data_IF_406316337238
#
_entry.id   IF_406316337238
#
_cell.length_a   1.000
_cell.length_b   1.000
_cell.length_c   1.000
_cell.angle_alpha   90.00
_cell.angle_beta   90.00
_cell.angle_gamma   90.00
#
_symmetry.space_group_name_H-M   'P 1'
#
loop_
_entity.id
_entity.type
_entity.pdbx_description
1 polymer ?
#
# COMPACT_ATOMS: atom_id res chain seq x y z
N UNK A 1 47.41 -6.93 7.26
CA UNK A 1 47.11 -5.64 6.63
C UNK A 1 45.80 -6.34 6.05
N UNK A 2 44.90 -6.13 6.35
CA UNK A 2 43.37 -6.38 5.49
C UNK A 2 42.20 -5.52 5.34
N UNK A 3 42.13 -5.52 4.10
CA UNK A 3 41.26 -3.91 3.56
C UNK A 3 39.68 -4.60 4.18
N UNK A 4 39.27 -3.84 4.59
CA UNK A 4 38.02 -3.53 5.12
C UNK A 4 37.17 -3.36 3.81
N UNK A 5 35.89 -4.09 3.08
CA UNK A 5 35.01 -3.52 2.26
C UNK A 5 34.23 -2.29 2.81
N UNK A 6 34.01 -1.77 1.77
CA UNK A 6 33.52 0.13 1.64
C UNK A 6 32.24 -0.46 1.79
N UNK A 7 31.04 -0.65 2.80
CA UNK A 7 29.59 0.35 2.60
C UNK A 7 29.18 0.93 1.69
N UNK A 8 28.91 0.53 0.84
CA UNK A 8 28.09 1.83 -0.13
C UNK A 8 26.42 1.96 0.32
N UNK A 9 25.94 3.06 0.82
CA UNK A 9 25.07 3.30 1.25
C UNK A 9 23.65 3.06 0.09
N UNK A 10 23.04 1.89 0.42
CA UNK A 10 21.85 1.62 -0.50
C UNK A 10 21.05 2.81 -0.57
N UNK A 11 20.97 3.63 -1.24
CA UNK A 11 20.01 4.99 -1.53
C UNK A 11 18.64 3.81 -2.66
N UNK A 12 17.85 3.65 -1.89
CA UNK A 12 16.25 2.61 -2.51
C UNK A 12 15.32 3.54 -1.87
N UNK A 13 15.12 4.56 -2.22
CA UNK A 13 13.70 5.47 -1.48
C UNK A 13 12.69 5.30 -2.65
N UNK A 14 12.13 4.06 -2.01
CA UNK A 14 10.88 3.93 -3.41
C UNK A 14 10.48 5.57 -3.50
N UNK A 15 10.33 6.14 -4.49
CA UNK A 15 9.60 7.48 -4.25
C UNK A 15 8.40 7.37 -4.57
N UNK A 16 7.18 7.28 -3.53
CA UNK A 16 5.99 7.52 -3.51
C UNK A 16 5.53 8.52 -3.96
N UNK A 17 5.15 9.31 -4.99
CA UNK A 17 5.32 10.50 -5.37
C UNK A 17 3.19 10.93 -5.60
N UNK A 18 2.78 11.22 -4.96
CA UNK A 18 1.71 11.67 -4.57
C UNK A 18 1.79 12.65 -5.78
N UNK A 19 1.08 13.00 -6.73
CA UNK A 19 1.36 14.28 -7.34
C UNK A 19 -0.03 15.32 -6.72
N UNK A 20 0.63 16.10 -6.16
CA UNK A 20 -0.14 17.64 -5.48
C UNK A 20 0.14 18.63 -6.32
N UNK A 21 -1.27 18.70 -7.30
CA UNK A 21 -0.66 19.52 -8.13
C UNK A 21 -1.50 21.19 -7.53
N UNK A 22 -0.93 22.11 -6.77
CA UNK A 22 -1.27 23.42 -6.27
C UNK A 22 -1.72 24.15 -7.39
N UNK A 23 -3.39 23.59 -7.27
CA UNK A 23 -4.56 24.60 -7.78
C UNK A 23 -4.34 25.87 -7.50
N UNK A 24 -4.08 27.19 -7.71
CA UNK A 24 -4.61 28.41 -7.33
C UNK A 24 -5.93 28.53 -6.77
N UNK A 25 -5.96 29.54 -5.89
CA UNK A 25 -7.15 29.90 -4.88
C UNK A 25 -8.24 30.97 -5.87
N UNK A 26 -9.24 30.55 -6.20
CA UNK A 26 -10.41 31.64 -6.15
C UNK A 26 -10.93 31.38 -5.31
N UNK A 27 -11.41 32.23 -4.71
CA UNK A 27 -12.35 32.75 -3.44
C UNK A 27 -13.38 32.23 -4.23
N UNK A 28 -14.69 30.76 -4.02
CA UNK A 28 -15.83 31.25 -3.59
C UNK A 28 -16.63 30.88 -2.69
N UNK A 29 -18.12 31.24 -2.39
CA UNK A 29 -18.24 31.15 -0.82
C UNK A 29 -18.27 29.50 -0.87
N UNK A 30 -17.97 28.87 0.16
CA UNK A 30 -18.45 28.12 0.64
C UNK A 30 -19.51 27.55 1.14
N UNK A 31 -20.44 26.36 1.03
CA UNK A 31 -21.62 26.25 2.11
C UNK A 31 -21.04 25.26 3.20
N UNK A 32 -21.76 26.01 4.30
CA UNK A 32 -21.67 25.40 5.45
C UNK A 32 -21.44 24.41 5.57
N UNK A 33 -19.95 23.60 6.65
CA UNK A 33 -19.57 22.68 6.68
C UNK A 33 -20.79 22.01 7.78
N UNK A 34 -21.33 20.95 7.61
CA UNK A 34 -21.72 19.78 8.60
C UNK A 34 -20.75 19.16 9.59
N UNK A 35 -21.25 19.62 11.06
CA UNK A 35 -20.88 19.49 12.17
C UNK A 35 -20.09 17.93 12.59
N UNK A 36 -18.92 17.89 12.90
CA UNK A 36 -18.23 16.47 12.77
C UNK A 36 -19.15 15.75 13.43
N UNK A 37 -19.22 14.59 12.25
CA UNK A 37 -20.22 13.42 12.95
C UNK A 37 -19.32 13.06 14.37
N UNK A 38 -20.18 12.32 15.37
CA UNK A 38 -19.41 11.72 16.92
C UNK A 38 -18.79 10.49 16.17
N UNK A 39 -17.48 10.47 16.47
CA UNK A 39 -16.90 9.27 15.90
C UNK A 39 -17.39 7.89 16.53
N UNK A 40 -17.25 6.69 15.47
CA UNK A 40 -18.27 5.75 16.38
C UNK A 40 -17.60 5.11 17.40
N UNK A 41 -18.32 4.58 18.07
CA UNK A 41 -18.41 4.03 19.76
C UNK A 41 -17.72 2.61 18.75
N UNK A 42 -16.37 2.00 19.80
CA UNK A 42 -15.60 0.91 19.38
C UNK A 42 -16.32 0.04 19.72
N UNK A 43 -16.71 -0.61 18.32
CA UNK A 43 -17.08 -2.27 18.57
C UNK A 43 -16.32 -3.47 18.16
N UNK A 44 -16.90 -4.70 19.19
CA UNK A 44 -16.24 -5.96 18.87
C UNK A 44 -15.31 -6.53 17.82
N UNK A 45 -13.83 -7.19 17.94
CA UNK A 45 -13.21 -7.88 17.13
C UNK A 45 -13.09 -7.73 15.69
N UNK A 46 -11.97 -6.59 15.04
CA UNK A 46 -12.15 -6.51 13.79
C UNK A 46 -12.92 -7.34 12.53
N UNK A 47 -14.15 -7.10 11.87
CA UNK A 47 -14.59 -8.03 10.99
C UNK A 47 -13.79 -8.01 9.99
N UNK A 48 -12.23 -7.63 9.58
CA UNK A 48 -11.01 -7.38 8.46
C UNK A 48 -10.01 -7.91 9.49
N UNK A 49 -9.04 -8.27 8.32
CA UNK A 49 -7.78 -8.79 8.67
C UNK A 49 -6.96 -7.40 8.28
N UNK A 50 -5.78 -7.93 9.67
CA UNK A 50 -4.88 -6.23 9.56
C UNK A 50 -3.50 -7.31 9.39
N UNK A 51 -2.71 -6.05 8.25
CA UNK A 51 -1.28 -6.82 7.55
C UNK A 51 -0.29 -5.02 7.59
N UNK A 52 0.54 -5.40 7.18
CA UNK A 52 1.80 -4.56 6.97
C UNK A 52 2.14 -4.93 5.95
N UNK A 53 2.51 -3.77 4.99
CA UNK A 53 3.04 -3.77 3.73
C UNK A 53 4.77 -3.02 4.27
N UNK A 54 5.53 -3.36 3.70
CA UNK A 54 7.16 -3.29 3.69
C UNK A 54 7.85 -3.75 2.44
N UNK A 55 8.70 -2.95 1.95
CA UNK A 55 9.69 -3.80 1.09
C UNK A 55 10.93 -4.21 1.89
N UNK A 56 11.25 -4.11 2.81
CA UNK A 56 12.30 -4.61 4.17
C UNK A 56 12.29 -5.85 4.62
N UNK A 57 13.11 -7.19 4.30
CA UNK A 57 12.71 -8.13 5.04
C UNK A 57 12.89 -8.06 6.47
N UNK A 58 13.52 -7.48 7.14
CA UNK A 58 14.10 -7.76 8.40
C UNK A 58 12.51 -7.07 9.28
N UNK A 59 11.44 -6.67 9.02
CA UNK A 59 10.19 -6.66 9.46
C UNK A 59 10.19 -8.11 10.27
N UNK A 60 10.34 -8.99 9.51
CA UNK A 60 9.54 -10.11 9.47
C UNK A 60 10.66 -10.69 10.87
N UNK A 61 11.53 -10.35 11.43
CA UNK A 61 12.64 -10.63 12.44
C UNK A 61 12.84 -9.88 13.46
N UNK A 62 11.94 -8.27 13.51
CA UNK A 62 11.87 -7.77 14.77
C UNK A 62 10.57 -8.29 15.69
N UNK A 63 10.94 -8.05 16.95
CA UNK A 63 10.29 -8.69 18.12
C UNK A 63 8.95 -7.72 18.02
N UNK A 64 8.86 -6.53 17.73
CA UNK A 64 7.46 -6.09 17.70
C UNK A 64 6.86 -6.37 16.74
N UNK A 65 7.55 -6.69 15.39
CA UNK A 65 6.73 -7.03 14.56
C UNK A 65 5.59 -8.15 15.02
N UNK A 66 6.66 -9.63 15.17
CA UNK A 66 6.60 -10.78 16.05
C UNK A 66 4.94 -10.89 16.97
N UNK A 67 5.38 -9.95 18.35
CA UNK A 67 4.20 -9.08 19.07
C UNK A 67 3.02 -8.59 18.43
N UNK A 68 2.62 -8.16 17.42
CA UNK A 68 1.46 -8.39 16.41
C UNK A 68 0.88 -9.37 16.39
N UNK A 69 1.40 -10.46 15.90
CA UNK A 69 0.95 -12.05 15.62
C UNK A 69 0.22 -11.53 14.01
N UNK A 70 0.66 -10.77 13.54
CA UNK A 70 -0.30 -10.54 12.23
C UNK A 70 -0.24 -11.70 11.18
N UNK A 71 -0.91 -12.61 10.42
CA UNK A 71 -0.89 -13.61 9.33
C UNK A 71 -1.09 -13.10 8.01
N UNK A 72 -1.06 -11.73 7.96
CA UNK A 72 -0.69 -11.43 6.60
C UNK A 72 0.07 -9.83 6.23
N UNK A 73 0.69 -10.13 4.79
CA UNK A 73 1.82 -9.01 4.74
C UNK A 73 1.31 -8.64 3.11
N UNK A 74 2.02 -7.74 3.01
CA UNK A 74 2.12 -7.41 1.41
C UNK A 74 3.17 -6.48 1.41
N UNK A 75 3.84 -7.22 -0.44
CA UNK A 75 5.17 -6.61 -0.88
C UNK A 75 4.42 -6.10 -2.42
N UNK A 76 5.41 -4.65 -2.31
CA UNK A 76 5.69 -4.48 -3.45
C UNK A 76 7.13 -4.98 -4.65
N UNK A 77 6.36 -5.97 -5.66
CA UNK A 77 7.48 -6.36 -6.44
C UNK A 77 7.60 -5.56 -7.96
N UNK A 78 8.91 -5.46 -8.50
CA UNK A 78 9.19 -4.93 -9.80
C UNK A 78 8.47 -6.41 -10.65
N UNK A 79 7.40 -6.14 -11.48
CA UNK A 79 7.38 -7.16 -12.60
C UNK A 79 8.03 -7.86 -13.33
N UNK A 80 9.95 -7.41 -13.24
CA UNK A 80 10.62 -8.33 -14.03
C UNK A 80 11.68 -8.46 -12.72
N UNK A 81 11.29 -8.25 -11.98
CA UNK A 81 12.02 -8.81 -10.62
C UNK A 81 13.35 -10.23 -10.65
N UNK A 82 12.80 -10.70 -11.49
CA UNK A 82 13.70 -12.11 -12.05
C UNK A 82 14.61 -11.85 -12.86
N UNK A 83 14.65 -10.99 -13.67
CA UNK A 83 15.49 -10.38 -14.89
C UNK A 83 16.76 -10.03 -14.05
N UNK A 84 16.41 -9.09 -13.11
CA UNK A 84 17.62 -8.26 -12.20
C UNK A 84 17.94 -8.97 -10.67
N UNK A 85 19.01 -8.93 -10.62
CA UNK A 85 19.87 -9.88 -9.65
C UNK A 85 20.03 -9.07 -8.41
N UNK A 86 19.86 -7.67 -8.45
CA UNK A 86 19.55 -7.10 -6.90
C UNK A 86 17.74 -7.31 -6.53
N UNK A 87 16.61 -7.10 -7.37
CA UNK A 87 15.62 -7.00 -7.77
C UNK A 87 15.62 -8.83 -6.82
N UNK A 88 16.02 -9.69 -7.87
CA UNK A 88 15.22 -11.21 -7.53
C UNK A 88 16.00 -11.41 -5.91
N UNK A 89 17.23 -10.96 -5.43
CA UNK A 89 17.88 -10.79 -4.19
C UNK A 89 16.91 -10.22 -3.21
N UNK A 90 16.46 -9.22 -3.22
CA UNK A 90 15.30 -8.52 -2.07
C UNK A 90 13.99 -9.35 -2.17
N UNK A 91 13.47 -9.83 -3.64
CA UNK A 91 12.21 -10.66 -3.21
C UNK A 91 12.57 -11.96 -2.82
N UNK A 92 13.47 -12.80 -2.93
CA UNK A 92 13.53 -13.59 -2.29
C UNK A 92 14.01 -13.82 -0.46
N UNK A 93 14.71 -12.81 -0.32
CA UNK A 93 14.89 -12.55 1.28
C UNK A 93 13.82 -12.12 1.70
N UNK A 94 12.78 -11.33 1.27
CA UNK A 94 11.40 -10.95 1.73
C UNK A 94 10.42 -12.09 1.93
N UNK A 95 10.13 -12.97 0.69
CA UNK A 95 9.00 -13.97 0.47
C UNK A 95 9.63 -14.84 1.38
N UNK A 96 10.18 -15.36 1.60
CA UNK A 96 11.72 -16.55 2.63
C UNK A 96 10.96 -15.91 3.87
N UNK A 97 11.31 -14.90 4.40
CA UNK A 97 11.21 -14.17 5.60
C UNK A 97 9.62 -14.63 5.89
N UNK A 98 8.52 -14.25 4.95
CA UNK A 98 7.23 -13.99 5.62
C UNK A 98 7.06 -15.69 5.65
N UNK A 99 7.29 -16.45 4.42
CA UNK A 99 7.09 -17.72 4.73
C UNK A 99 7.96 -18.69 6.04
N UNK A 100 8.94 -18.13 6.38
CA UNK A 100 9.30 -18.36 7.85
C UNK A 100 8.80 -18.41 8.82
N UNK A 101 7.92 -17.15 8.19
CA UNK A 101 6.93 -16.83 9.95
C UNK A 101 5.39 -17.23 9.63
N UNK A 102 5.24 -18.17 8.34
CA UNK A 102 3.98 -18.35 8.01
C UNK A 102 3.03 -17.29 7.82
N UNK A 103 3.39 -16.14 7.23
CA UNK A 103 2.70 -15.27 7.02
C UNK A 103 2.01 -15.05 5.55
N UNK A 104 0.83 -14.69 5.09
CA UNK A 104 0.14 -15.20 3.45
C UNK A 104 0.48 -13.87 2.96
N UNK A 105 1.35 -13.74 1.73
CA UNK A 105 1.61 -12.77 1.34
C UNK A 105 0.73 -12.46 0.03
N UNK A 106 0.80 -11.03 -0.25
CA UNK A 106 0.16 -10.48 -1.28
C UNK A 106 1.27 -9.77 -1.99
N UNK A 107 1.39 -9.97 -3.31
CA UNK A 107 2.46 -9.48 -3.97
C UNK A 107 2.06 -8.51 -4.85
N UNK A 108 2.24 -7.43 -4.75
CA UNK A 108 2.02 -6.28 -6.02
C UNK A 108 2.91 -6.07 -7.01
N UNK A 109 2.85 -5.95 -8.01
CA UNK A 109 3.59 -5.97 -8.94
C UNK A 109 3.61 -4.34 -9.82
N UNK A 110 4.85 -3.87 -9.83
CA UNK A 110 4.83 -2.11 -10.27
C UNK A 110 6.19 -2.19 -11.38
N UNK A 111 6.42 -1.07 -11.79
CA UNK A 111 7.63 -0.87 -12.70
C UNK A 111 8.81 -1.67 -12.32
N UNK A 112 9.18 -1.56 -13.70
CA UNK A 112 11.07 -2.10 -13.49
C UNK A 112 11.66 -0.89 -12.43
N UNK A 113 12.73 -1.42 -11.71
CA UNK A 113 13.20 -0.45 -10.65
C UNK A 113 14.65 0.25 -11.67
N UNK A 114 14.64 -1.19 -12.84
CA UNK A 114 15.71 -0.41 -13.64
C UNK A 114 15.78 0.64 -15.15
N UNK A 115 14.01 0.42 -15.74
CA UNK A 115 13.60 1.10 -16.52
C UNK A 115 12.17 1.59 -16.11
N UNK A 116 12.09 2.41 -14.35
CA UNK A 116 11.08 2.65 -14.19
C UNK A 116 9.53 3.57 -15.00
N UNK A 117 10.29 4.02 -16.17
CA UNK A 117 9.90 5.16 -16.91
C UNK A 117 8.91 4.40 -18.74
N UNK A 118 9.40 3.14 -18.67
CA UNK A 118 9.28 2.06 -19.40
C UNK A 118 8.19 0.77 -19.23
N UNK A 119 7.08 1.30 -19.53
CA UNK A 119 5.56 0.07 -19.36
C UNK A 119 6.21 -1.35 -20.24
N UNK A 120 5.87 -2.26 -19.86
CA UNK A 120 6.11 -3.75 -20.72
C UNK A 120 4.48 -3.87 -21.65
N UNK A 121 5.32 -4.71 -22.83
CA UNK A 121 4.41 -5.19 -23.44
C UNK A 121 3.70 -5.94 -22.66
N UNK A 122 2.15 -6.11 -23.05
CA UNK A 122 1.66 -7.70 -22.54
C UNK A 122 2.09 -9.04 -22.31
N UNK A 123 2.87 -9.15 -23.34
CA UNK A 123 3.53 -10.59 -23.30
C UNK A 123 4.54 -10.58 -22.48
N UNK A 124 5.68 -9.30 -22.60
CA UNK A 124 6.98 -9.69 -21.65
C UNK A 124 6.05 -9.26 -20.23
N UNK A 125 5.26 -8.18 -19.67
CA UNK A 125 4.47 -8.87 -18.31
C UNK A 125 3.88 -9.79 -17.87
N UNK A 126 3.19 -10.73 -19.32
CA UNK A 126 2.88 -12.50 -17.98
C UNK A 126 4.13 -13.47 -18.38
N UNK A 127 5.12 -13.08 -19.22
CA UNK A 127 6.59 -14.01 -19.25
C UNK A 127 7.44 -13.83 -18.11
N UNK A 128 7.10 -12.55 -17.53
CA UNK A 128 8.20 -11.80 -16.34
C UNK A 128 7.41 -12.59 -14.70
N UNK A 129 6.18 -12.26 -15.38
CA UNK A 129 4.94 -12.49 -13.92
C UNK A 129 4.84 -14.05 -13.86
N UNK A 130 4.69 -15.13 -14.83
CA UNK A 130 4.58 -16.25 -14.81
C UNK A 130 6.14 -16.92 -13.94
N UNK A 131 7.36 -16.39 -14.65
CA UNK A 131 8.57 -16.57 -14.04
C UNK A 131 8.73 -16.63 -12.27
N UNK A 132 8.18 -15.09 -12.15
CA UNK A 132 8.00 -14.69 -10.74
C UNK A 132 7.17 -16.04 -10.00
N UNK A 133 5.84 -16.00 -10.16
CA UNK A 133 5.07 -17.19 -9.72
C UNK A 133 5.74 -18.87 -9.48
N UNK A 134 6.45 -19.08 -10.73
CA UNK A 134 7.24 -19.92 -10.76
C UNK A 134 7.97 -20.02 -9.77
N UNK A 135 9.00 -18.99 -9.49
CA UNK A 135 10.05 -18.86 -8.60
C UNK A 135 9.32 -18.79 -6.87
N UNK A 136 8.45 -18.31 -6.96
CA UNK A 136 7.94 -18.01 -5.46
C UNK A 136 6.79 -19.26 -5.07
N UNK A 137 6.41 -20.40 -5.39
CA UNK A 137 5.27 -20.97 -5.21
C UNK A 137 4.42 -20.78 -3.99
N UNK A 138 5.18 -20.04 -2.58
CA UNK A 138 4.61 -19.88 -1.58
C UNK A 138 3.55 -18.85 -1.41
N UNK A 139 3.70 -17.98 -2.56
CA UNK A 139 2.98 -16.35 -2.89
C UNK A 139 1.69 -17.29 -3.56
N UNK A 140 0.35 -16.86 -3.14
CA UNK A 140 -0.56 -17.16 -3.92
C UNK A 140 -1.56 -15.90 -4.33
N UNK A 141 -1.76 -14.88 -4.16
CA UNK A 141 -2.55 -13.88 -3.95
C UNK A 141 -1.15 -12.50 -4.65
N UNK A 142 -1.77 -12.19 -5.70
CA UNK A 142 -1.16 -10.93 -6.43
C UNK A 142 -2.32 -9.56 -7.04
N UNK A 143 -1.04 -8.66 -7.25
CA UNK A 143 -2.28 -7.63 -7.85
C UNK A 143 -1.68 -7.43 -9.59
N UNK A 144 -2.23 -6.63 -10.20
CA UNK A 144 -1.53 -6.98 -11.62
C UNK A 144 -0.77 -5.54 -11.44
N UNK A 145 -0.84 -4.52 -10.70
CA UNK A 145 -0.09 -3.29 -10.67
C UNK A 145 -0.43 -2.34 -9.63
N UNK A 146 0.54 -1.49 -8.89
CA UNK A 146 0.29 -1.17 -8.10
C UNK A 146 0.14 0.60 -8.14
N UNK A 147 -1.15 0.83 -7.89
CA UNK A 147 -1.31 1.94 -7.67
C UNK A 147 -1.53 2.66 -9.41
N UNK A 148 -2.39 1.62 -10.08
CA UNK A 148 -2.53 1.90 -11.68
C UNK A 148 -2.67 3.34 -11.92
N UNK A 149 -3.67 3.75 -11.24
CA UNK A 149 -4.14 5.36 -11.43
C UNK A 149 -3.15 6.67 -11.00
N UNK A 150 -2.08 6.27 -10.73
CA UNK A 150 -1.37 7.63 -10.11
C UNK A 150 -1.16 8.35 -11.29
N UNK A 151 -0.92 7.52 -12.35
CA UNK A 151 -0.17 8.78 -13.37
C UNK A 151 0.95 8.39 -14.06
N UNK A 152 1.39 9.20 -14.80
CA UNK A 152 3.29 9.88 -14.98
C UNK A 152 3.73 10.66 -14.19
N UNK A 153 4.82 10.59 -13.66
CA UNK A 153 5.64 11.35 -12.86
C UNK A 153 7.08 11.35 -13.97
N UNK A 154 6.88 12.45 -15.02
CA UNK A 154 8.40 12.50 -15.90
C UNK A 154 9.82 12.05 -15.31
N UNK A 155 10.40 11.36 -15.75
CA UNK A 155 11.59 10.81 -15.29
C UNK A 155 11.44 9.78 -14.36
N UNK A 156 10.39 9.82 -13.67
CA UNK A 156 10.78 9.24 -12.58
C UNK A 156 9.76 7.43 -12.77
N UNK A 157 8.38 7.46 -13.30
CA UNK A 157 8.13 6.08 -13.58
C UNK A 157 6.71 6.65 -14.26
N UNK A 158 6.33 5.61 -15.23
CA UNK A 158 4.88 5.73 -16.14
C UNK A 158 4.21 4.82 -15.33
N UNK A 159 2.93 4.79 -15.26
CA UNK A 159 1.57 4.37 -15.19
C UNK A 159 0.73 3.81 -16.55
N UNK A 160 0.16 2.23 -16.31
CA UNK A 160 -0.32 2.17 -16.91
C UNK A 160 -2.04 2.89 -17.51
N UNK A 161 -2.10 2.74 -18.76
CA UNK A 161 -3.85 3.17 -18.85
C UNK A 161 -4.62 2.16 -18.24
N UNK A 162 -5.57 2.13 -18.13
CA UNK A 162 -7.13 1.69 -17.51
C UNK A 162 -7.30 0.06 -18.36
N UNK A 163 -6.98 0.56 -19.80
CA UNK A 163 -7.08 -0.68 -20.52
C UNK A 163 -5.70 -1.76 -20.29
N UNK A 164 -4.72 -0.74 -20.45
CA UNK A 164 -3.27 -1.85 -20.21
C UNK A 164 -3.28 -2.64 -18.92
N UNK A 165 -3.88 -2.11 -17.76
CA UNK A 165 -3.94 -2.79 -16.83
C UNK A 165 -4.71 -3.38 -16.70
N UNK A 166 -6.00 -3.78 -17.30
CA UNK A 166 -6.75 -4.79 -17.44
C UNK A 166 -6.36 -6.06 -18.52
N UNK A 167 -5.39 -5.96 -19.46
CA UNK A 167 -4.64 -6.49 -20.05
C UNK A 167 -3.68 -7.55 -19.19
N UNK A 168 -2.80 -6.74 -17.96
CA UNK A 168 -1.83 -7.07 -17.31
C UNK A 168 -3.20 -8.29 -16.51
N UNK A 169 -3.83 -7.96 -15.79
CA UNK A 169 -4.48 -8.61 -15.21
C UNK A 169 -5.08 -9.55 -15.69
N UNK A 170 -5.92 -9.51 -16.85
CA UNK A 170 -5.81 -10.87 -17.55
C UNK A 170 -4.78 -11.91 -17.66
N UNK A 171 -3.73 -11.30 -18.39
CA UNK A 171 -2.20 -12.27 -18.59
C UNK A 171 -1.98 -12.73 -16.81
N UNK A 172 -2.08 -11.80 -15.85
CA UNK A 172 -1.76 -12.54 -14.86
C UNK A 172 -2.83 -14.00 -14.27
N UNK A 173 -4.19 -13.67 -14.63
CA UNK A 173 -5.36 -14.49 -14.38
C UNK A 173 -4.82 -15.52 -15.34
N UNK A 174 -4.13 -15.71 -16.57
CA UNK A 174 -3.76 -16.67 -17.12
C UNK A 174 -2.79 -17.52 -16.69
N UNK A 175 -1.77 -16.61 -16.53
CA UNK A 175 -0.98 -18.07 -15.48
C UNK A 175 -1.04 -18.24 -14.75
N UNK A 176 -1.52 -17.72 -13.46
CA UNK A 176 -2.17 -18.28 -11.82
C UNK A 176 -3.56 -18.62 -12.22
N UNK A 177 -4.20 -19.42 -12.90
CA UNK A 177 -5.64 -19.87 -12.69
C UNK A 177 -5.90 -20.20 -10.96
N UNK A 178 -5.15 -20.25 -10.05
CA UNK A 178 -5.80 -20.52 -8.73
C UNK A 178 -5.20 -20.23 -7.75
N UNK A 179 -4.50 -18.72 -8.20
CA UNK A 179 -4.12 -17.65 -7.19
C UNK A 179 -5.42 -16.25 -7.45
N UNK A 180 -5.59 -16.35 -6.21
CA UNK A 180 -6.25 -14.95 -5.60
C UNK A 180 -6.06 -13.87 -6.33
N UNK A 181 -6.33 -13.40 -7.47
CA UNK A 181 -5.89 -12.27 -8.26
C UNK A 181 -6.73 -10.80 -8.08
N UNK A 182 -6.41 -9.62 -6.83
CA UNK A 182 -6.83 -8.48 -6.86
C UNK A 182 -7.07 -7.92 -8.55
N UNK A 183 -8.04 -7.37 -8.43
CA UNK A 183 -8.33 -6.83 -10.03
C UNK A 183 -7.70 -5.76 -10.50
N UNK A 184 -7.61 -4.39 -9.60
CA UNK A 184 -7.47 -3.27 -9.55
C UNK A 184 -7.21 -2.23 -8.54
N UNK A 185 -5.58 -1.62 -8.26
CA UNK A 185 -4.95 -1.21 -7.31
C UNK A 185 -5.29 0.33 -7.92
N UNK A 186 -5.82 0.85 -6.64
CA UNK A 186 -6.09 2.49 -6.83
C UNK A 186 -6.06 3.41 -5.81
N UNK A 187 -5.40 4.74 -5.96
CA UNK A 187 -5.36 5.62 -5.10
C UNK A 187 -6.54 6.46 -5.29
N UNK A 188 -7.16 6.71 -3.56
CA UNK A 188 -8.11 7.64 -3.32
C UNK A 188 -8.27 9.14 -4.59
N UNK A 189 -7.11 9.97 -4.64
CA UNK A 189 -6.53 11.14 -4.92
C UNK A 189 -7.16 12.40 -3.80
N UNK A 190 -7.06 13.26 -4.93
CA UNK A 190 -7.66 14.39 -4.14
C UNK A 190 -8.87 14.50 -4.39
N UNK A 191 -9.12 14.37 -5.83
CA UNK A 191 -10.54 14.17 -6.58
C UNK A 191 -10.58 12.75 -6.96
N UNK A 192 -11.93 12.21 -7.05
CA UNK A 192 -12.18 11.17 -7.42
C UNK A 192 -12.60 10.74 -8.37
N UNK A 193 -13.37 11.82 -8.89
CA UNK A 193 -13.60 11.82 -10.73
C UNK A 193 -12.55 11.09 -11.62
N UNK A 194 -11.49 10.99 -12.03
CA UNK A 194 -10.80 10.90 -12.56
C UNK A 194 -10.27 9.36 -12.21
N UNK A 195 -10.39 9.03 -10.42
CA UNK A 195 -10.26 7.63 -10.30
C UNK A 195 -11.53 6.60 -10.38
N UNK A 196 -12.42 7.57 -10.79
CA UNK A 196 -14.22 6.78 -10.74
C UNK A 196 -13.62 6.09 -12.51
N UNK A 197 -13.25 6.75 -13.57
CA UNK A 197 -13.59 7.14 -14.94
C UNK A 197 -12.59 5.69 -15.12
N UNK A 198 -11.51 5.96 -14.48
CA UNK A 198 -10.58 4.53 -14.79
C UNK A 198 -10.94 3.47 -14.18
N UNK A 199 -11.67 3.40 -13.60
CA UNK A 199 -12.38 1.75 -12.84
C UNK A 199 -13.74 1.74 -13.65
N UNK A 200 -14.15 2.41 -14.19
CA UNK A 200 -15.40 2.04 -15.36
C UNK A 200 -14.44 1.78 -16.37
N UNK A 201 -13.65 2.12 -16.98
CA UNK A 201 -13.05 1.97 -18.12
C UNK A 201 -12.13 0.90 -18.19
N UNK A 202 -10.83 0.19 -17.18
CA UNK A 202 -10.97 -0.87 -16.87
C UNK A 202 -12.21 -2.25 -16.39
N UNK A 203 -13.33 -1.55 -15.88
CA UNK A 203 -14.31 -3.14 -16.32
C UNK A 203 -15.06 -3.16 -17.19
N UNK A 204 -14.73 -2.11 -18.61
CA UNK A 204 -15.83 -2.20 -19.72
C UNK A 204 -14.59 -2.90 -20.21
N UNK A 205 -12.81 -2.61 -20.15
CA UNK A 205 -11.98 -3.42 -20.88
C UNK A 205 -12.29 -4.85 -20.74
N UNK A 206 -12.45 -5.26 -19.00
CA UNK A 206 -12.56 -6.52 -18.68
C UNK A 206 -13.82 -7.40 -19.14
N UNK A 207 -14.34 -6.50 -19.57
CA UNK A 207 -16.08 -6.69 -20.52
C UNK A 207 -15.37 -7.23 -21.90
N UNK A 208 -14.45 -6.20 -22.56
CA UNK A 208 -14.38 -6.27 -23.95
C UNK A 208 -13.40 -8.20 -24.06
N UNK A 209 -12.32 -7.95 -23.07
CA UNK A 209 -11.59 -9.15 -23.10
C UNK A 209 -12.29 -10.60 -22.64
N UNK A 210 -13.47 -10.19 -22.09
CA UNK A 210 -14.24 -11.97 -21.74
C UNK A 210 -13.47 -12.57 -20.76
N UNK A 211 -13.03 -11.45 -19.53
CA UNK A 211 -12.40 -11.92 -18.32
C UNK A 211 -13.10 -11.76 -17.49
N UNK A 212 -12.79 -12.45 -16.29
CA UNK A 212 -13.39 -12.56 -15.71
C UNK A 212 -13.77 -11.17 -14.53
N UNK A 213 -14.53 -11.12 -14.15
CA UNK A 213 -14.80 -9.52 -13.20
C UNK A 213 -14.27 -9.90 -11.85
N UNK A 214 -13.02 -8.67 -11.32
CA UNK A 214 -12.70 -9.12 -10.17
C UNK A 214 -13.46 -9.35 -9.27
N UNK A 215 -13.72 -9.97 -8.07
CA UNK A 215 -14.55 -10.03 -7.12
C UNK A 215 -14.13 -9.29 -5.72
N UNK A 216 -12.28 -8.93 -5.64
CA UNK A 216 -11.36 -8.49 -4.69
C UNK A 216 -11.00 -6.82 -5.33
N UNK A 217 -10.88 -5.91 -5.05
CA UNK A 217 -10.10 -4.64 -5.14
C UNK A 217 -9.70 -4.53 -4.10
N UNK A 218 -8.52 -3.68 -4.78
CA UNK A 218 -7.20 -2.87 -4.22
C UNK A 218 -7.82 -1.08 -4.15
N UNK A 219 -7.75 -1.12 -2.77
CA UNK A 219 -8.21 0.40 -2.63
C UNK A 219 -6.46 1.07 -1.68
N UNK A 220 -5.95 1.95 -2.37
CA UNK A 220 -4.97 2.93 -1.51
C UNK A 220 -5.44 4.53 -0.58
N UNK A 221 -6.43 4.42 0.59
CA UNK A 221 -6.74 5.67 0.68
C UNK A 221 -6.59 6.78 1.88
N UNK A 222 -4.96 7.02 0.99
CA UNK A 222 -4.41 7.90 1.81
C UNK A 222 -5.10 9.74 1.61
N UNK A 223 -5.44 9.97 0.81
CA UNK A 223 -5.98 11.31 0.78
C UNK A 223 -7.63 11.28 1.94
N UNK A 224 -7.99 10.29 1.87
CA UNK A 224 -8.98 10.41 3.24
C UNK A 224 -8.48 10.22 4.52
N UNK A 225 -7.90 8.96 4.49
CA UNK A 225 -7.57 8.69 6.30
C UNK A 225 -6.94 10.10 6.61
N UNK A 226 -5.79 10.72 5.70
CA UNK A 226 -4.56 11.33 6.30
C UNK A 226 -5.49 12.81 6.52
N UNK A 227 -6.77 12.94 6.32
CA UNK A 227 -7.72 14.56 6.37
C UNK A 227 -8.74 13.91 7.25
N UNK A 228 -8.75 13.06 7.36
CA UNK A 228 -9.81 12.46 8.67
C UNK A 228 -11.16 11.99 7.93
N UNK A 229 -11.14 12.08 6.62
CA UNK A 229 -12.19 11.90 5.89
C UNK A 229 -12.84 10.67 5.12
N UNK A 230 -13.43 9.96 4.88
CA UNK A 230 -14.07 9.01 4.46
C UNK A 230 -15.24 8.90 3.03
N UNK A 231 -15.21 10.16 2.32
CA UNK A 231 -16.13 10.14 0.77
C UNK A 231 -15.52 9.51 -0.02
N UNK A 232 -14.24 9.54 -0.04
CA UNK A 232 -13.30 9.33 -1.11
C UNK A 232 -13.66 7.83 -1.09
N UNK A 233 -13.31 7.38 -0.21
CA UNK A 233 -13.10 5.60 0.28
C UNK A 233 -15.00 5.78 0.31
N UNK A 234 -15.85 6.23 0.13
CA UNK A 234 -17.07 5.42 0.29
C UNK A 234 -17.50 5.62 -1.40
N UNK A 235 -16.84 6.41 -1.90
CA UNK A 235 -17.16 6.17 -3.47
C UNK A 235 -16.56 5.77 -3.78
N UNK A 236 -15.48 5.66 -4.06
CA UNK A 236 -14.63 4.43 -5.13
C UNK A 236 -15.30 3.05 -4.39
N UNK A 237 -15.20 3.00 -3.51
CA UNK A 237 -15.46 1.51 -2.91
C UNK A 237 -16.80 0.93 -3.53
N UNK A 238 -17.84 2.24 -3.42
CA UNK A 238 -19.58 1.84 -4.13
C UNK A 238 -18.82 1.55 -5.52
N UNK A 239 -17.74 2.41 -6.22
CA UNK A 239 -17.96 1.88 -7.11
C UNK A 239 -17.52 0.37 -8.13
N UNK A 240 -16.13 0.24 -6.97
CA UNK A 240 -15.56 -0.80 -7.33
C UNK A 240 -16.41 -1.74 -7.09
N UNK A 241 -17.35 -2.13 -5.85
CA UNK A 241 -17.86 -3.22 -6.29
C UNK A 241 -17.41 -4.07 -5.26
N UNK A 242 -18.04 -5.35 -4.85
CA UNK A 242 -17.46 -6.66 -4.68
C UNK A 242 -16.94 -6.50 -3.36
N UNK A 243 -15.67 -7.61 -2.50
CA UNK A 243 -14.71 -6.63 -1.69
C UNK A 243 -13.66 -5.95 -1.80
N UNK A 244 -13.56 -5.10 -0.55
CA UNK A 244 -12.22 -4.01 -1.03
C UNK A 244 -11.17 -4.43 -0.17
N UNK A 245 -9.59 -4.43 -0.33
CA UNK A 245 -8.80 -4.78 -0.08
C UNK A 245 -8.34 -3.15 0.38
N UNK A 246 -7.70 -2.32 1.83
CA UNK A 246 -6.75 -1.31 1.87
C UNK A 246 -5.69 -2.03 1.62
N UNK A 247 -5.10 -1.89 0.31
CA UNK A 247 -3.83 -2.62 -0.06
C UNK A 247 -2.66 -1.78 0.61
N UNK A 248 -3.34 -0.99 0.67
CA UNK A 248 -2.56 0.90 1.74
C UNK A 248 -2.73 1.88 2.25
N UNK A 249 -2.83 1.63 3.50
CA UNK A 249 -3.27 2.82 4.14
C UNK A 249 -2.13 2.71 5.34
N UNK A 250 -2.67 4.31 6.05
CA UNK A 250 -1.96 4.47 7.11
C UNK A 250 -2.11 5.65 7.38
N UNK A 251 -1.41 6.28 8.68
CA UNK A 251 -0.84 7.65 9.19
C UNK A 251 0.47 8.18 8.55
N UNK A 252 0.73 9.23 7.58
CA UNK A 252 1.81 9.87 7.05
C UNK A 252 2.42 10.56 8.43
N UNK A 253 3.63 10.01 8.66
CA UNK A 253 5.05 10.84 9.54
C UNK A 253 4.89 12.44 8.80
N UNK A 254 5.30 11.89 7.57
CA UNK A 254 6.08 13.13 6.80
C UNK A 254 5.78 12.80 4.98
N UNK A 255 5.31 13.73 4.42
CA UNK A 255 5.42 13.92 2.86
C UNK A 255 5.56 15.51 2.68
N UNK A 256 6.88 15.87 2.12
CA UNK A 256 7.02 16.61 1.64
C UNK A 256 6.64 18.29 2.49
N UNK A 257 5.91 19.17 1.79
CA UNK A 257 5.31 20.42 2.46
C UNK A 257 3.40 20.14 2.65
N UNK A 258 3.00 18.93 2.17
CA UNK A 258 1.60 18.53 2.56
C UNK A 258 1.33 18.10 3.79
N UNK A 259 2.41 17.18 4.49
CA UNK A 259 2.46 16.90 5.59
C UNK A 259 3.45 16.63 6.51
N UNK A 260 4.35 17.73 6.86
CA UNK A 260 5.23 18.12 7.56
C UNK A 260 5.64 17.96 8.22
N UNK A 261 6.96 17.20 9.17
CA UNK A 261 7.23 16.69 10.70
C UNK A 261 7.92 17.34 11.70
N UNK A 262 7.34 18.81 11.71
CA UNK A 262 8.09 19.23 12.30
C UNK A 262 7.88 19.34 14.04
N UNK A 263 9.04 19.04 14.99
CA UNK A 263 9.31 18.63 15.75
C UNK A 263 8.32 17.83 16.74
N UNK A 264 7.87 16.73 15.60
CA UNK A 264 7.54 15.81 15.78
C UNK A 264 6.02 15.11 16.07
N UNK A 265 5.62 16.57 15.30
CA UNK A 265 3.82 16.53 15.13
C UNK A 265 3.66 15.47 14.34
N UNK A 266 4.26 15.29 13.11
CA UNK A 266 3.53 13.86 12.35
C UNK A 266 3.61 12.78 13.04
N UNK A 267 4.14 12.25 13.93
CA UNK A 267 4.03 11.68 14.89
C UNK A 267 3.22 11.39 15.59
N UNK A 268 2.18 12.18 16.29
CA UNK A 268 0.97 11.79 16.96
C UNK A 268 -0.04 12.57 15.81
N UNK A 269 -0.05 13.09 14.73
CA UNK A 269 -1.05 13.13 13.36
C UNK A 269 -0.87 11.49 12.98
N UNK A 270 0.09 10.90 12.72
CA UNK A 270 0.43 9.64 12.20
C UNK A 270 -0.69 8.17 13.17
N UNK A 271 -0.63 8.94 13.99
CA UNK A 271 -1.21 7.87 14.96
C UNK A 271 -2.61 7.97 15.36
N UNK A 272 -3.29 9.58 15.29
CA UNK A 272 -4.74 9.73 15.11
C UNK A 272 -5.04 9.15 13.87
N UNK A 273 -4.49 9.49 12.79
CA UNK A 273 -4.93 8.53 11.30
C UNK A 273 -4.92 7.14 11.22
N UNK A 274 -4.06 6.81 12.34
CA UNK A 274 -4.25 5.30 11.96
C UNK A 274 -5.17 4.67 13.06
N UNK A 275 -5.87 5.42 13.89
CA UNK A 275 -6.94 5.11 14.68
C UNK A 275 -8.20 5.17 14.24
N UNK A 276 -8.46 6.37 12.91
CA UNK A 276 -9.47 6.58 12.42
C UNK A 276 -9.52 5.28 11.16
N UNK A 277 -8.43 5.01 10.33
CA UNK A 277 -8.15 4.15 9.52
C UNK A 277 -9.22 2.64 10.26
N UNK A 278 -8.60 2.24 11.34
CA UNK A 278 -9.59 1.74 12.01
C UNK A 278 -10.96 1.43 12.23
N UNK A 279 -11.16 2.59 12.41
CA UNK A 279 -12.40 3.14 12.50
C UNK A 279 -13.39 3.19 11.29
N UNK A 280 -12.26 3.99 10.05
CA UNK A 280 -13.08 3.63 8.99
C UNK A 280 -13.80 2.43 8.05
N UNK A 281 -12.36 1.69 8.30
CA UNK A 281 -12.61 -0.11 7.72
C UNK A 281 -14.10 -0.32 8.83
N UNK A 282 -13.72 -0.52 9.81
CA UNK A 282 -15.30 -1.10 11.13
C UNK A 282 -16.16 -0.45 9.94
N UNK A 283 -16.30 0.66 10.09
CA UNK A 283 -17.31 1.01 9.83
C UNK A 283 -18.07 0.83 8.34
N UNK A 284 -16.95 0.25 7.26
CA UNK A 284 -17.61 -0.33 6.08
C UNK A 284 -17.11 -1.75 6.19
N UNK A 285 -17.33 -2.57 7.37
CA UNK A 285 -16.52 -3.92 7.25
C UNK A 285 -17.69 -5.03 6.35
N UNK A 286 -18.49 -4.51 5.75
CA UNK A 286 -19.49 -5.04 5.14
C UNK A 286 -18.62 -5.48 3.39
N UNK A 287 -17.68 -4.49 2.89
CA UNK A 287 -17.18 -4.15 2.01
C UNK A 287 -15.03 -4.11 2.13
N UNK A 288 -14.98 -3.59 3.52
CA UNK A 288 -13.14 -3.53 3.78
C UNK A 288 -13.15 -4.58 4.35
N UNK A 289 -12.25 -5.93 3.53
CA UNK A 289 -12.27 -7.08 4.09
C UNK A 289 -10.84 -7.74 5.02
N UNK A 290 -9.98 -6.35 4.85
CA UNK A 290 -8.72 -6.37 4.73
C UNK A 290 -7.84 -5.03 4.75
N UNK A 291 -6.85 -4.90 5.42
CA UNK A 291 -6.04 -3.25 5.51
C UNK A 291 -4.33 -3.45 5.92
N UNK A 292 -3.72 -3.24 4.66
CA UNK A 292 -2.57 -3.82 5.07
C UNK A 292 -1.44 -1.69 5.65
N UNK A 293 -1.26 -1.98 6.25
CA UNK A 293 -0.52 -0.65 7.10
C UNK A 293 0.52 -0.28 6.20
N UNK A 294 0.75 0.99 5.77
CA UNK A 294 2.15 0.64 4.74
C UNK A 294 3.01 2.05 5.84
N UNK A 295 3.88 1.99 6.12
CA UNK A 295 4.65 1.06 6.02
C UNK A 295 5.19 0.44 7.47
N UNK A 296 5.95 -0.28 7.84
CA UNK A 296 6.93 -1.02 8.62
C UNK A 296 7.78 -0.11 9.23
N UNK A 297 9.02 0.16 8.17
CA UNK A 297 10.04 0.97 8.35
C UNK A 297 10.16 2.33 8.24
N UNK A 298 10.18 2.92 9.21
CA UNK A 298 10.31 4.59 9.49
C UNK A 298 11.59 5.16 8.39
N UNK A 299 11.41 6.21 7.90
CA UNK A 299 12.81 6.95 7.40
C UNK A 299 13.63 7.89 8.29
N UNK A 300 14.16 8.44 7.99
CA UNK A 300 14.62 9.49 8.91
C UNK A 300 13.86 11.63 8.41
N UNK A 301 15.00 11.90 9.18
CA UNK A 301 13.84 13.94 8.75
C UNK A 301 13.91 14.11 6.98
N UNK A 302 15.49 13.18 6.44
CA UNK A 302 15.90 13.47 4.87
C UNK A 302 14.74 12.27 3.94
N UNK A 303 13.97 11.67 4.62
CA UNK A 303 13.24 10.98 4.16
C UNK A 303 11.76 11.43 3.42
N UNK A 304 11.47 11.48 1.56
CA UNK A 304 10.40 12.04 1.66
C UNK A 304 9.06 12.09 1.89
N UNK A 305 8.86 10.43 1.80
CA UNK A 305 7.91 9.96 2.22
C UNK A 305 8.00 9.15 3.30
N UNK A 306 7.13 9.02 4.73
CA UNK A 306 7.68 8.51 5.69
C UNK A 306 6.32 7.87 6.33
N UNK A 307 5.42 6.99 6.45
CA UNK A 307 4.78 6.38 7.27
C UNK A 307 4.80 5.17 8.26
N UNK A 308 6.04 4.97 8.66
CA UNK A 308 6.66 3.90 9.20
C UNK A 308 5.75 3.80 10.54
N UNK A 309 5.53 2.55 10.91
CA UNK A 309 5.38 2.27 12.58
C UNK A 309 6.65 2.37 13.51
N UNK A 310 7.48 2.23 12.87
CA UNK A 310 9.06 2.06 13.43
C UNK A 310 10.15 3.49 12.99
N UNK A 311 10.88 3.64 13.65
CA UNK A 311 11.49 4.62 12.87
C UNK A 311 13.01 4.06 12.45
N UNK A 312 13.52 4.97 11.78
CA UNK A 312 15.02 4.22 11.19
C UNK A 312 15.99 3.12 12.26
N UNK A 313 15.39 3.39 13.50
CA UNK A 313 16.31 2.61 14.13
C UNK A 313 15.29 1.18 15.29
N UNK A 314 14.71 1.22 14.31
CA UNK A 314 14.04 0.36 14.66
C UNK A 314 12.75 0.31 16.21
N UNK A 315 13.08 1.43 16.68
CA UNK A 315 12.45 1.83 17.87
C UNK A 315 10.63 2.43 17.54
N UNK A 316 9.62 1.55 18.20
CA UNK A 316 8.32 2.00 17.75
C UNK A 316 8.01 3.38 18.19
N UNK A 317 7.04 4.09 17.18
CA UNK A 317 6.67 5.47 17.21
C UNK A 317 5.38 5.07 17.45
N UNK A 318 4.29 6.15 18.12
CA UNK A 318 3.28 6.08 18.52
C UNK A 318 2.21 5.24 17.46
N UNK A 319 2.41 5.43 16.33
CA UNK A 319 1.43 4.60 15.25
C UNK A 319 1.49 3.35 15.78
N UNK A 320 2.45 2.67 15.60
CA UNK A 320 2.72 1.24 16.23
C UNK A 320 2.14 0.56 17.53
N UNK A 321 2.06 1.66 18.97
CA UNK A 321 1.22 1.37 19.56
C UNK A 321 -0.62 1.15 19.65
N UNK A 322 -0.86 2.03 18.67
CA UNK A 322 -2.47 2.13 17.85
C UNK A 322 -2.48 0.73 17.54
N UNK A 323 -1.66 0.50 16.69
CA UNK A 323 -1.66 -0.58 15.97
C UNK A 323 -1.92 -2.11 17.18
N UNK A 324 -1.21 -2.23 17.82
CA UNK A 324 -0.72 -3.30 18.99
C UNK A 324 -2.03 -3.10 19.83
N UNK A 325 -2.76 -1.82 19.63
CA UNK A 325 -3.68 -2.26 20.84
C UNK A 325 -4.92 -2.43 20.03
N UNK A 326 -5.41 -1.96 18.71
CA UNK A 326 -6.53 -2.46 17.85
C UNK A 326 -6.35 -3.97 18.20
N UNK A 327 -5.10 -4.68 17.78
CA UNK A 327 -4.89 -5.96 17.65
C UNK A 327 -4.87 -6.85 18.70
N UNK A 328 -4.26 -6.30 20.21
CA UNK A 328 -4.16 -7.17 21.25
C UNK A 328 -4.52 -6.74 22.49
N UNK A 329 -5.85 -5.63 22.52
CA UNK A 329 -5.82 -4.32 23.40
C UNK A 329 -5.19 -4.58 24.80
N UNK A 330 -4.70 -6.17 25.55
CA UNK A 330 -4.53 -5.92 26.99
C UNK A 330 -3.30 -6.25 26.95
N UNK A 331 -2.38 -6.48 26.07
CA UNK A 331 -0.78 -6.80 25.88
C UNK A 331 0.11 -6.32 25.65
N UNK A 332 -0.32 -4.69 25.10
CA UNK A 332 0.51 -3.79 24.11
C UNK A 332 1.16 -2.99 25.84
N UNK A 333 2.26 -3.45 25.99
CA UNK A 333 2.76 -2.90 27.08
C UNK A 333 4.36 -2.10 26.23
N UNK A 334 4.28 -1.01 25.52
CA UNK A 334 5.51 -0.70 24.83
C UNK A 334 5.86 0.57 25.50
N UNK A 335 7.36 0.72 25.70
CA UNK A 335 8.11 2.41 26.39
C UNK A 335 8.09 3.20 24.97
N UNK A 336 7.88 4.09 24.78
CA UNK A 336 7.63 5.30 23.10
C UNK A 336 8.97 5.74 24.27
N UNK A 337 9.85 5.55 23.20
CA UNK A 337 10.88 6.67 23.54
C UNK A 337 10.60 8.45 23.04
N UNK A 338 10.40 9.10 24.11
CA UNK A 338 9.77 10.43 23.52
C UNK A 338 11.28 11.21 22.97
N UNK A 339 11.26 11.26 21.59
CA UNK A 339 12.24 12.37 21.17
C UNK A 339 11.76 13.54 20.30
#
# INVERSE_FOLDING_TARGET
MSPFPRRFPSLHTVVLSLALLAGLAGATSAPARPAPAHAPKARAAAAFLTGIGDEQAEMFGDPMWQQLRTKIARYIAPYDALAHRDSLAKATEWIHAAEAQHVKVVVAFYHSEHTPTRLPSVAQYQHDVQKFIKHFPYVRQYQAWDEANRGNVPHLFSSPSATATAQYYQALRRVCRTCTVIGLDVLDQNYTGPTIRYIQEFKREIGHLRTVMPSIWGLHDYADVNRLESWRTREVTRVLGGQVWLTETGGIVQFGGAFPNRNGSGLARAANVIKYTFALAGSQSSRIKRLYLYNWSGGNSSTRFDAGLTDAHHRPRAGYVVVCRALHAKKCAVKISRH
#
